data_IF_690180920699
#
_entry.id   IF_690180920699
#
_cell.length_a   1.000
_cell.length_b   1.000
_cell.length_c   1.000
_cell.angle_alpha   90.00
_cell.angle_beta   90.00
_cell.angle_gamma   90.00
#
_symmetry.space_group_name_H-M   'P 1'
#
loop_
_entity.id
_entity.type
_entity.pdbx_description
1 polymer ?
#
# COMPACT_ATOMS: atom_id res chain seq x y z
N UNK A 1 -9.93 -15.11 -43.14
CA UNK A 1 -9.71 -15.73 -41.57
C UNK A 1 -8.85 -14.98 -41.17
N UNK A 2 -9.12 -14.15 -40.22
CA UNK A 2 -7.88 -13.35 -39.87
C UNK A 2 -7.22 -14.05 -38.71
N UNK A 3 -5.91 -13.83 -38.37
CA UNK A 3 -5.59 -14.67 -37.16
C UNK A 3 -5.68 -13.80 -36.14
N UNK A 4 -6.14 -14.40 -34.95
CA UNK A 4 -6.49 -13.54 -33.74
C UNK A 4 -4.87 -13.90 -33.33
N UNK A 5 -4.30 -12.69 -33.08
CA UNK A 5 -3.01 -12.75 -32.32
C UNK A 5 -3.02 -12.63 -30.73
N UNK A 6 -2.58 -13.85 -30.33
CA UNK A 6 -3.29 -14.46 -28.96
C UNK A 6 -1.61 -13.47 -28.29
N UNK A 7 -2.47 -12.34 -28.14
CA UNK A 7 -1.52 -11.64 -27.01
C UNK A 7 -1.28 -12.50 -25.48
N UNK A 8 -0.11 -12.36 -25.01
CA UNK A 8 0.65 -13.24 -23.80
C UNK A 8 -1.04 -12.24 -22.57
N UNK A 9 -1.18 -13.18 -22.11
CA UNK A 9 -1.65 -13.25 -20.49
C UNK A 9 -0.76 -13.37 -19.71
N UNK A 10 -0.64 -12.06 -18.88
CA UNK A 10 0.42 -12.00 -17.57
C UNK A 10 -0.19 -13.35 -16.41
N UNK A 11 0.94 -14.64 -16.09
CA UNK A 11 0.72 -14.72 -15.36
C UNK A 11 0.42 -14.29 -13.66
N UNK A 12 0.04 -15.04 -13.06
CA UNK A 12 -0.44 -14.66 -11.30
C UNK A 12 1.19 -14.31 -11.08
N UNK A 13 1.97 -15.44 -11.05
CA UNK A 13 3.32 -15.08 -10.69
C UNK A 13 3.89 -13.61 -11.00
N UNK A 14 3.81 -13.16 -12.44
CA UNK A 14 3.96 -12.44 -13.67
C UNK A 14 3.42 -10.81 -13.06
N UNK A 15 2.30 -10.87 -12.65
CA UNK A 15 1.86 -9.86 -11.77
C UNK A 15 2.39 -9.64 -10.44
N UNK A 16 2.57 -10.49 -9.40
CA UNK A 16 2.89 -10.09 -8.28
C UNK A 16 4.51 -9.38 -8.45
N UNK A 17 5.54 -9.94 -9.55
CA UNK A 17 6.79 -9.46 -9.54
C UNK A 17 6.35 -8.45 -10.57
N UNK A 18 5.47 -7.98 -11.42
CA UNK A 18 5.47 -6.89 -11.60
C UNK A 18 5.07 -5.95 -10.69
N UNK A 19 4.01 -6.13 -9.60
CA UNK A 19 3.95 -5.31 -8.31
C UNK A 19 4.78 -4.93 -7.70
N UNK A 20 5.72 -5.84 -7.26
CA UNK A 20 7.07 -5.55 -6.41
C UNK A 20 7.75 -4.72 -6.94
N UNK A 21 7.91 -5.06 -8.65
CA UNK A 21 8.88 -4.10 -9.27
C UNK A 21 8.44 -2.69 -9.16
N UNK A 22 7.29 -2.32 -9.32
CA UNK A 22 6.57 -1.05 -9.64
C UNK A 22 6.63 -0.70 -8.02
N UNK A 23 6.65 -1.45 -7.44
CA UNK A 23 6.44 -0.55 -6.08
C UNK A 23 7.93 -0.31 -5.47
N UNK A 24 9.20 -1.35 -5.78
CA UNK A 24 10.31 -0.83 -5.59
C UNK A 24 10.46 0.53 -6.21
N UNK A 25 10.34 0.78 -7.34
CA UNK A 25 10.33 2.47 -8.46
C UNK A 25 9.86 3.01 -7.73
N UNK A 26 8.31 3.01 -7.54
CA UNK A 26 8.01 4.00 -6.94
C UNK A 26 8.72 4.32 -5.63
N UNK A 27 9.03 3.59 -4.53
CA UNK A 27 10.03 3.99 -3.45
C UNK A 27 11.53 4.56 -3.84
N UNK A 28 11.96 4.14 -4.76
CA UNK A 28 13.42 5.22 -5.47
C UNK A 28 12.84 6.62 -5.44
N UNK A 29 11.73 6.74 -6.56
CA UNK A 29 11.53 7.79 -7.00
C UNK A 29 11.37 8.93 -6.33
N UNK A 30 10.42 8.51 -5.23
CA UNK A 30 10.15 9.09 -3.94
C UNK A 30 11.12 9.21 -2.76
N UNK A 31 12.14 8.67 -2.44
CA UNK A 31 13.36 8.85 -1.88
C UNK A 31 14.66 9.76 -2.57
N UNK A 32 14.18 10.17 -3.85
CA UNK A 32 14.79 11.14 -4.64
C UNK A 32 14.09 12.42 -4.39
N UNK A 33 13.49 12.33 -3.96
CA UNK A 33 12.13 13.65 -3.24
C UNK A 33 11.35 13.80 -4.40
N UNK A 34 11.26 12.91 -5.45
CA UNK A 34 9.95 13.04 -6.28
C UNK A 34 8.62 13.05 -5.45
N UNK A 35 7.77 14.08 -5.58
CA UNK A 35 6.46 14.52 -5.20
C UNK A 35 5.05 12.77 -5.64
N UNK A 36 4.27 12.40 -4.69
CA UNK A 36 3.71 11.44 -5.12
C UNK A 36 3.03 11.57 -6.16
N UNK A 37 2.10 12.87 -5.94
CA UNK A 37 1.13 13.48 -7.23
C UNK A 37 2.04 14.02 -8.50
N UNK A 38 3.31 13.34 -8.49
CA UNK A 38 4.08 13.73 -10.16
C UNK A 38 3.93 12.00 -10.63
N UNK A 39 3.75 11.22 -9.73
CA UNK A 39 3.93 9.65 -10.52
C UNK A 39 2.63 9.10 -10.36
N UNK A 40 1.77 9.89 -11.20
CA UNK A 40 0.15 9.30 -11.85
C UNK A 40 0.27 7.73 -12.72
N UNK A 41 0.96 8.07 -13.32
CA UNK A 41 1.49 7.07 -14.00
C UNK A 41 1.49 5.54 -13.66
N UNK A 42 2.67 5.66 -12.51
CA UNK A 42 3.48 4.61 -11.73
C UNK A 42 2.27 4.18 -10.32
N UNK A 43 1.73 5.15 -10.04
CA UNK A 43 0.84 4.64 -8.82
C UNK A 43 -0.51 4.06 -9.55
N UNK A 44 -1.11 4.71 -10.49
CA UNK A 44 -2.21 3.80 -11.71
C UNK A 44 -1.80 2.58 -11.91
N UNK A 45 -0.94 2.65 -12.56
CA UNK A 45 -0.18 0.74 -12.55
C UNK A 45 0.10 0.13 -11.51
N UNK A 46 0.28 0.62 -10.47
CA UNK A 46 0.59 -0.10 -8.96
C UNK A 46 -0.80 -0.48 -8.56
N UNK A 47 -1.91 0.29 -8.87
CA UNK A 47 -2.96 0.17 -8.73
C UNK A 47 -3.92 -1.34 -9.09
N UNK A 48 -3.83 -1.05 -10.60
CA UNK A 48 -4.36 -2.07 -11.72
C UNK A 48 -3.19 -3.51 -11.28
N UNK A 49 -2.53 -3.13 -11.12
CA UNK A 49 -1.37 -5.05 -10.97
C UNK A 49 -1.91 -5.56 -9.63
N UNK A 50 -2.28 -4.24 -8.74
CA UNK A 50 -2.35 -4.94 -7.42
C UNK A 50 -4.11 -5.57 -7.59
N UNK A 51 -5.11 -5.20 -8.14
CA UNK A 51 -6.35 -5.08 -8.58
C UNK A 51 -6.18 -6.51 -9.28
N UNK A 52 -5.21 -7.23 -10.62
CA UNK A 52 -5.54 -8.16 -10.87
C UNK A 52 -4.57 -9.31 -10.08
N UNK A 53 -3.92 -8.82 -9.35
CA UNK A 53 -3.74 -10.01 -8.10
C UNK A 53 -4.62 -10.15 -6.99
N UNK A 54 -5.76 -9.37 -6.70
CA UNK A 54 -6.28 -9.42 -5.49
C UNK A 54 -7.75 -10.13 -5.94
N UNK A 55 -7.85 -10.15 -6.94
CA UNK A 55 -9.31 -10.45 -7.81
C UNK A 55 -8.70 -11.72 -8.91
N UNK A 56 -7.38 -12.31 -8.65
CA UNK A 56 -6.58 -13.30 -9.88
C UNK A 56 -6.71 -13.03 -11.20
N UNK A 57 -6.99 -11.46 -11.68
CA UNK A 57 -7.77 -11.30 -12.64
C UNK A 57 -6.61 -11.21 -13.58
N UNK A 58 -7.28 -10.71 -14.81
CA UNK A 58 -6.11 -10.27 -16.05
C UNK A 58 -6.13 -8.66 -16.10
N UNK A 59 -5.01 -7.92 -16.51
CA UNK A 59 -5.48 -6.26 -17.09
C UNK A 59 -5.69 -6.36 -18.66
N UNK A 60 -6.72 -5.06 -18.42
CA UNK A 60 -7.39 -5.87 -19.80
C UNK A 60 -6.30 -5.33 -20.75
N UNK A 61 -6.92 -6.05 -21.90
CA UNK A 61 -5.87 -6.64 -23.35
C UNK A 61 -5.36 -5.37 -24.44
N UNK A 62 -6.33 -4.29 -24.36
CA UNK A 62 -6.15 -3.34 -25.26
C UNK A 62 -6.20 -1.95 -24.09
N UNK A 63 -4.81 -1.50 -24.89
CA UNK A 63 -4.40 -0.16 -24.62
C UNK A 63 -5.36 0.85 -25.46
N UNK A 64 -6.37 1.28 -24.22
CA UNK A 64 -7.61 2.07 -24.36
C UNK A 64 -8.60 1.80 -24.52
N UNK A 65 -8.73 0.37 -23.76
CA UNK A 65 -9.69 -0.27 -23.40
C UNK A 65 -11.26 0.80 -22.72
N UNK A 66 -12.28 0.79 -23.02
CA UNK A 66 -13.33 1.50 -22.83
C UNK A 66 -13.74 1.26 -21.42
N UNK A 67 -13.66 2.43 -20.17
CA UNK A 67 -14.10 2.24 -18.99
C UNK A 67 -13.41 1.54 -17.84
N UNK A 68 -12.90 0.12 -18.25
CA UNK A 68 -12.47 -0.56 -16.99
C UNK A 68 -10.90 -1.03 -17.37
N UNK A 69 -10.24 -1.64 -16.66
CA UNK A 69 -8.61 -1.87 -16.02
C UNK A 69 -8.04 -3.20 -16.20
N UNK A 70 -8.75 -3.71 -15.41
CA UNK A 70 -8.70 -5.29 -14.91
C UNK A 70 -10.25 -6.12 -15.19
N UNK A 71 -9.85 -7.38 -15.84
CA UNK A 71 -10.95 -8.35 -15.89
C UNK A 71 -10.17 -9.47 -15.14
N UNK A 72 -11.69 -9.95 -13.89
CA UNK A 72 -11.31 -10.81 -12.76
C UNK A 72 -11.53 -11.81 -13.23
N UNK A 73 -10.81 -13.45 -12.49
CA UNK A 73 -11.23 -14.54 -12.40
C UNK A 73 -12.61 -14.97 -12.55
N UNK A 74 -13.51 -13.85 -11.91
CA UNK A 74 -15.14 -14.33 -11.83
C UNK A 74 -15.71 -13.66 -13.17
N UNK A 75 -14.74 -13.20 -13.76
CA UNK A 75 -15.50 -12.23 -15.50
C UNK A 75 -16.18 -10.95 -15.00
N UNK A 76 -15.57 -9.97 -14.23
CA UNK A 76 -15.72 -8.71 -13.68
C UNK A 76 -15.17 -8.03 -14.13
N UNK A 77 -15.67 -6.93 -15.01
CA UNK A 77 -14.76 -5.75 -15.75
C UNK A 77 -14.70 -4.62 -13.99
N UNK A 78 -13.32 -4.34 -13.81
CA UNK A 78 -13.33 -3.89 -12.87
C UNK A 78 -12.30 -2.45 -13.30
N UNK A 79 -13.14 -1.23 -12.62
CA UNK A 79 -12.60 0.27 -12.69
C UNK A 79 -11.23 0.36 -11.63
N UNK A 80 -10.41 0.98 -12.09
CA UNK A 80 -9.14 0.98 -10.89
C UNK A 80 -8.79 2.36 -10.87
N UNK A 81 -8.81 3.02 -9.57
CA UNK A 81 -8.40 4.26 -9.13
C UNK A 81 -7.38 4.59 -8.30
N UNK A 82 -6.61 4.78 -8.02
CA UNK A 82 -5.52 4.75 -7.15
C UNK A 82 -5.14 6.24 -6.80
N UNK A 83 -4.91 6.28 -5.66
CA UNK A 83 -4.77 7.77 -5.17
C UNK A 83 -3.66 7.70 -4.20
N UNK A 84 -2.82 9.25 -4.20
CA UNK A 84 -2.13 9.08 -2.95
C UNK A 84 -2.56 9.90 -1.81
N UNK A 85 -2.40 11.25 -2.11
CA UNK A 85 -3.00 12.09 -1.27
C UNK A 85 -4.23 12.80 -1.07
N UNK A 86 -5.03 12.51 -2.40
CA UNK A 86 -6.32 13.12 -3.07
C UNK A 86 -7.61 13.15 -2.18
N UNK A 87 -8.40 13.27 -1.99
CA UNK A 87 -9.33 13.32 -1.46
C UNK A 87 -10.64 13.37 -2.04
N UNK A 88 -10.87 12.69 -3.30
CA UNK A 88 -11.74 12.06 -4.01
C UNK A 88 -11.18 11.72 -5.31
N UNK A 89 -12.18 11.02 -5.82
CA UNK A 89 -11.92 10.30 -7.35
C UNK A 89 -12.94 10.70 -8.05
N UNK A 90 -12.40 10.57 -9.66
CA UNK A 90 -13.39 10.82 -10.46
C UNK A 90 -13.85 9.85 -11.30
N UNK A 91 -14.87 9.15 -11.65
CA UNK A 91 -15.35 8.23 -13.42
C UNK A 91 -16.22 9.27 -14.26
N UNK A 92 -15.76 8.49 -15.44
CA UNK A 92 -16.35 9.21 -16.19
C UNK A 92 -17.50 8.88 -16.60
N UNK A 93 -18.86 9.11 -16.32
CA UNK A 93 -20.23 8.76 -16.18
C UNK A 93 -20.42 8.24 -18.05
N UNK A 94 -19.37 8.29 -18.98
CA UNK A 94 -19.98 8.41 -20.38
C UNK A 94 -19.43 6.60 -20.49
N UNK A 95 -18.91 6.25 -19.69
CA UNK A 95 -17.82 5.03 -19.90
C UNK A 95 -18.42 3.94 -18.76
N UNK A 96 -19.08 4.09 -17.20
CA UNK A 96 -19.27 3.90 -16.44
C UNK A 96 -20.12 2.57 -16.69
N UNK A 97 -21.10 2.50 -17.02
CA UNK A 97 -22.08 1.55 -17.28
C UNK A 97 -21.11 0.03 -18.47
N UNK A 98 -19.84 0.74 -18.59
CA UNK A 98 -19.20 -0.83 -18.89
C UNK A 98 -18.28 -1.57 -17.46
N UNK A 99 -18.73 -1.47 -16.37
CA UNK A 99 -18.05 -1.53 -15.13
C UNK A 99 -18.90 -2.01 -14.40
N UNK A 100 -18.52 -3.48 -13.82
CA UNK A 100 -19.27 -4.70 -12.90
C UNK A 100 -18.88 -4.15 -11.84
N UNK A 101 -17.67 -3.62 -11.46
CA UNK A 101 -16.75 -3.73 -10.17
C UNK A 101 -15.99 -2.24 -9.78
N UNK A 102 -16.07 -1.82 -8.65
CA UNK A 102 -14.89 -0.46 -8.68
C UNK A 102 -13.84 -0.71 -7.53
N UNK A 103 -12.93 -0.16 -7.75
CA UNK A 103 -11.62 -0.23 -6.67
C UNK A 103 -11.16 0.93 -6.37
N UNK A 104 -11.26 1.47 -5.45
CA UNK A 104 -10.64 3.05 -5.09
C UNK A 104 -9.42 2.61 -4.31
N UNK A 105 -8.21 2.81 -4.52
CA UNK A 105 -6.95 2.28 -3.62
C UNK A 105 -6.11 3.28 -3.29
N UNK A 106 -5.64 3.26 -2.38
CA UNK A 106 -4.69 4.01 -1.92
C UNK A 106 -3.15 3.39 -1.86
N UNK A 107 -2.44 4.38 -2.62
CA UNK A 107 -0.80 4.16 -2.40
C UNK A 107 -0.51 4.97 -0.66
N UNK A 108 -0.18 4.56 0.39
CA UNK A 108 0.44 4.64 1.34
C UNK A 108 1.70 5.03 1.85
N UNK A 109 2.37 6.23 2.50
CA UNK A 109 3.62 6.84 1.99
C UNK A 109 4.19 6.50 3.81
N UNK A 110 4.91 5.34 4.19
CA UNK A 110 5.01 5.42 5.61
C UNK A 110 6.08 5.43 5.58
N UNK A 111 7.25 6.40 6.39
CA UNK A 111 8.50 6.32 6.82
C UNK A 111 9.01 4.90 7.69
N UNK A 112 8.43 4.29 8.02
CA UNK A 112 8.59 3.10 9.01
C UNK A 112 7.91 1.67 8.49
N UNK A 113 6.90 1.71 7.93
CA UNK A 113 6.34 0.38 7.27
C UNK A 113 6.18 0.51 5.78
N UNK A 114 6.96 1.48 5.04
CA UNK A 114 7.57 1.60 3.46
C UNK A 114 6.06 1.83 2.74
N UNK A 115 5.97 1.78 2.01
CA UNK A 115 5.23 2.00 0.86
C UNK A 115 3.86 0.44 1.16
N UNK A 116 2.73 0.94 1.05
CA UNK A 116 1.82 -0.16 1.40
C UNK A 116 0.28 0.12 0.11
N UNK A 117 -0.35 -0.41 -0.17
CA UNK A 117 -1.53 -0.12 -0.96
C UNK A 117 -2.85 -1.04 -0.01
N UNK A 118 -3.30 -0.07 0.27
CA UNK A 118 -4.61 0.08 0.59
C UNK A 118 -6.23 -0.01 0.26
N UNK A 119 -7.12 -0.39 0.29
CA UNK A 119 -8.57 -0.45 -0.32
C UNK A 119 -9.34 0.22 -0.03
N UNK A 120 -9.93 1.47 -0.34
CA UNK A 120 -10.44 2.75 0.12
C UNK A 120 -11.85 2.16 -0.46
N UNK A 121 -12.23 1.46 -1.35
CA UNK A 121 -13.18 0.71 -1.98
C UNK A 121 -13.46 -0.25 -2.27
N UNK A 122 -14.31 -0.80 -2.41
CA UNK A 122 -14.06 -2.26 -3.40
C UNK A 122 -15.54 -3.25 -2.96
N UNK A 123 -16.57 -2.65 -4.62
CA UNK A 123 -17.81 -2.93 -4.17
C UNK A 123 -18.22 -3.23 -5.50
N UNK A 124 -19.39 -3.48 -5.98
CA UNK A 124 -20.23 -3.36 -7.28
C UNK A 124 -20.48 -2.00 -7.76
N UNK A 125 -20.21 -1.92 -9.07
CA UNK A 125 -20.47 -0.50 -9.85
C UNK A 125 -21.87 0.14 -9.15
N UNK A 126 -23.04 -0.52 -8.82
CA UNK A 126 -24.43 -0.02 -8.44
C UNK A 126 -24.31 0.20 -7.25
N UNK A 127 -23.63 -0.13 -6.14
CA UNK A 127 -23.53 0.19 -4.22
C UNK A 127 -22.22 1.02 -4.89
N UNK A 128 -21.23 0.94 -5.32
CA UNK A 128 -20.33 2.08 -5.85
C UNK A 128 -20.79 3.64 -6.41
N UNK A 129 -21.88 3.50 -6.89
CA UNK A 129 -22.40 4.36 -7.59
C UNK A 129 -23.75 5.14 -6.77
N UNK A 130 -24.32 4.54 -5.34
CA UNK A 130 -24.89 5.00 -4.74
C UNK A 130 -24.06 6.09 -3.41
N UNK A 131 -23.24 5.94 -3.57
CA UNK A 131 -21.77 6.73 -2.67
C UNK A 131 -21.18 8.30 -3.53
N UNK A 132 -21.20 8.10 -4.88
CA UNK A 132 -21.23 8.98 -6.01
C UNK A 132 -21.83 9.87 -6.17
N UNK A 133 -21.50 11.50 -5.82
CA UNK A 133 -21.96 12.44 -6.39
C UNK A 133 -21.66 12.66 -7.93
N UNK A 134 -22.91 13.78 -8.66
CA UNK A 134 -22.92 13.82 -10.32
C UNK A 134 -22.13 15.70 -9.70
N UNK A 135 -20.76 15.80 -10.43
CA UNK A 135 -20.59 16.61 -10.78
C UNK A 135 -19.81 16.73 -12.49
N UNK A 136 -20.26 17.91 -12.89
CA UNK A 136 -19.55 18.22 -14.18
C UNK A 136 -19.28 17.06 -14.88
N UNK A 137 -20.43 16.21 -15.48
CA UNK A 137 -20.39 14.77 -16.49
C UNK A 137 -19.90 14.18 -15.81
N UNK A 138 -19.02 14.04 -14.54
CA UNK A 138 -18.45 13.02 -14.02
C UNK A 138 -18.85 12.57 -12.23
N UNK A 139 -18.88 11.33 -12.32
CA UNK A 139 -19.11 10.83 -10.94
C UNK A 139 -17.83 10.91 -9.85
N UNK A 140 -18.30 11.71 -9.04
CA UNK A 140 -17.51 11.51 -7.88
C UNK A 140 -17.57 10.67 -7.11
N UNK A 141 -16.63 10.39 -6.14
CA UNK A 141 -16.51 9.05 -5.14
C UNK A 141 -15.67 10.36 -3.86
N UNK A 142 -16.11 10.94 -2.51
CA UNK A 142 -15.88 11.60 -1.57
C UNK A 142 -14.82 10.27 -0.91
N UNK A 143 -13.68 10.75 -0.67
CA UNK A 143 -12.96 9.58 0.38
C UNK A 143 -12.69 10.12 1.74
N UNK A 144 -13.91 9.62 2.92
CA UNK A 144 -13.44 10.17 3.67
C UNK A 144 -12.37 9.43 4.53
N UNK A 145 -11.39 10.38 5.11
CA UNK A 145 -10.25 9.67 5.89
C UNK A 145 -11.14 8.88 7.23
N UNK A 146 -11.46 8.13 7.03
CA UNK A 146 -11.57 7.42 8.40
C UNK A 146 -10.33 7.13 9.25
N UNK A 147 -10.58 7.42 10.82
CA UNK A 147 -9.80 7.09 11.93
C UNK A 147 -10.31 5.11 11.07
N UNK A 148 -9.55 4.42 11.14
CA UNK A 148 -9.93 3.39 11.31
C UNK A 148 -9.37 3.13 12.99
N UNK A 149 -10.33 2.29 13.14
CA UNK A 149 -10.39 1.10 14.84
C UNK A 149 -9.20 0.49 14.72
N UNK A 150 -8.08 1.21 14.49
CA UNK A 150 -6.55 0.18 15.41
C UNK A 150 -7.10 -0.93 16.05
N UNK A 151 -7.23 -2.56 16.22
CA UNK A 151 -7.85 -3.18 17.69
C UNK A 151 -6.70 -2.75 18.50
N UNK A 152 -6.64 -2.62 19.91
CA UNK A 152 -5.77 -2.24 20.36
C UNK A 152 -4.61 -3.35 20.80
N UNK A 153 -3.66 -2.64 20.47
CA UNK A 153 -2.18 -3.87 20.52
C UNK A 153 -1.91 -4.32 21.19
N UNK A 154 -2.62 -4.08 22.74
CA UNK A 154 -2.28 -4.63 24.18
C UNK A 154 -3.05 -6.08 23.92
N UNK A 155 -3.97 -6.02 23.09
CA UNK A 155 -4.75 -7.72 22.63
C UNK A 155 -4.06 -8.78 21.80
N UNK A 156 -2.47 -8.03 21.42
CA UNK A 156 -1.85 -8.62 20.70
C UNK A 156 -0.45 -9.37 21.39
N UNK A 157 -0.19 -10.46 20.68
CA UNK A 157 1.09 -11.69 21.69
C UNK A 157 2.27 -10.89 20.87
N UNK A 158 3.29 -11.07 22.46
CA UNK A 158 4.66 -10.80 22.27
C UNK A 158 5.46 -11.47 22.20
N UNK A 159 6.13 -10.90 20.06
CA UNK A 159 6.99 -11.81 19.62
C UNK A 159 8.80 -11.94 19.88
N UNK A 160 9.00 -10.62 20.20
CA UNK A 160 9.99 -10.40 20.86
C UNK A 160 10.13 -9.12 22.08
N UNK A 161 11.08 -9.22 22.76
CA UNK A 161 11.65 -8.25 23.87
C UNK A 161 12.61 -8.20 24.22
N UNK A 162 13.66 -6.59 24.35
CA UNK A 162 15.22 -7.18 24.84
C UNK A 162 14.89 -5.36 25.74
N UNK A 163 16.00 -5.63 26.40
CA UNK A 163 15.97 -4.96 27.85
C UNK A 163 17.44 -3.73 27.42
N UNK A 164 17.59 -2.45 27.30
CA UNK A 164 18.17 -1.64 26.65
C UNK A 164 18.74 -0.66 27.70
N UNK A 165 19.47 -0.55 29.23
CA UNK A 165 19.45 0.21 29.96
C UNK A 165 17.55 0.05 30.98
N UNK A 166 17.47 1.81 30.98
CA UNK A 166 15.85 1.50 31.38
C UNK A 166 15.15 1.03 30.99
N UNK A 167 14.85 0.80 29.49
CA UNK A 167 14.15 0.38 28.32
C UNK A 167 13.71 -0.80 28.10
N UNK A 168 12.55 -1.00 28.26
CA UNK A 168 11.68 -2.35 27.78
C UNK A 168 11.29 -2.16 26.37
N UNK A 169 11.94 -2.97 24.85
CA UNK A 169 12.06 -3.05 23.61
C UNK A 169 10.77 -4.12 23.46
N UNK A 170 9.83 -3.47 23.33
CA UNK A 170 9.01 -4.92 23.10
C UNK A 170 8.22 -4.98 21.58
N UNK A 171 8.34 -6.34 21.09
CA UNK A 171 7.45 -6.49 19.51
C UNK A 171 6.52 -7.29 19.62
N UNK A 172 5.03 -6.77 18.73
CA UNK A 172 4.28 -7.70 18.58
C UNK A 172 3.81 -8.27 17.71
N UNK A 173 2.97 -9.64 17.47
CA UNK A 173 2.80 -10.32 16.24
C UNK A 173 2.26 -9.69 14.73
N UNK A 174 2.04 -8.06 15.34
CA UNK A 174 1.68 -7.58 13.99
C UNK A 174 3.45 -6.63 13.28
N UNK A 175 4.33 -6.72 13.87
CA UNK A 175 5.51 -6.31 14.27
C UNK A 175 5.54 -4.91 14.50
N UNK A 176 3.91 -4.47 15.26
CA UNK A 176 4.94 -3.41 15.82
C UNK A 176 5.60 -3.42 16.89
N UNK A 177 6.28 -2.47 17.47
CA UNK A 177 7.29 -2.35 18.43
C UNK A 177 7.02 -0.67 19.26
N UNK A 178 6.79 -1.48 20.05
CA UNK A 178 7.15 -0.17 21.39
C UNK A 178 8.15 -0.16 22.61
N UNK A 179 8.07 1.20 22.52
CA UNK A 179 8.86 1.21 24.14
C UNK A 179 8.19 1.39 25.18
N UNK A 180 8.94 0.79 26.56
CA UNK A 180 8.48 0.85 27.92
C UNK A 180 9.82 1.09 28.62
N UNK A 181 9.06 2.11 29.77
CA UNK A 181 10.17 2.64 30.78
C UNK A 181 9.52 2.32 31.92
N UNK A 182 10.53 1.39 33.06
CA UNK A 182 9.54 1.04 34.15
C UNK A 182 8.22 0.38 34.07
N UNK A 183 8.06 -0.65 32.71
CA UNK A 183 6.57 -1.00 32.72
C UNK A 183 5.40 -0.04 32.38
N UNK A 184 5.88 1.12 32.03
CA UNK A 184 5.03 2.18 31.38
C UNK A 184 5.24 2.36 29.93
N UNK A 185 4.49 2.71 29.23
CA UNK A 185 4.93 2.83 27.79
C UNK A 185 5.31 4.17 27.06
N UNK A 186 5.53 4.36 26.55
CA UNK A 186 6.74 5.88 25.98
C UNK A 186 5.90 6.34 24.85
N UNK A 187 5.67 7.59 24.82
CA UNK A 187 4.74 8.27 23.69
C UNK A 187 6.08 8.95 23.08
N UNK A 188 6.93 7.72 22.14
CA UNK A 188 8.25 8.40 21.96
C UNK A 188 8.09 7.97 20.24
N UNK A 189 9.25 8.95 19.49
CA UNK A 189 9.61 8.21 18.25
C UNK A 189 10.11 6.95 18.18
N UNK A 190 9.78 6.03 17.63
CA UNK A 190 10.39 4.74 18.23
C UNK A 190 11.80 4.34 17.31
N UNK A 191 11.45 4.76 16.00
CA UNK A 191 12.33 5.00 15.10
C UNK A 191 13.80 5.68 15.81
N UNK A 192 13.93 7.02 16.25
CA UNK A 192 14.75 7.29 17.05
C UNK A 192 15.58 7.09 18.20
N UNK A 193 14.98 6.42 19.06
CA UNK A 193 15.35 5.44 19.85
C UNK A 193 15.65 4.31 19.56
N UNK A 194 15.32 3.74 18.75
CA UNK A 194 16.30 2.38 18.24
C UNK A 194 17.50 2.96 17.94
N UNK A 195 17.48 3.70 17.07
CA UNK A 195 18.46 4.46 15.73
C UNK A 195 19.84 4.74 17.29
N UNK A 196 19.29 5.71 18.16
CA UNK A 196 20.18 6.06 19.47
C UNK A 196 20.92 4.01 19.99
N UNK A 197 19.94 3.60 20.45
CA UNK A 197 20.60 2.42 20.81
C UNK A 197 21.44 1.82 19.78
N UNK A 198 20.86 1.42 18.36
CA UNK A 198 22.04 1.05 17.82
C UNK A 198 23.38 2.10 17.67
N UNK A 199 23.32 2.84 17.30
CA UNK A 199 24.39 3.57 17.75
C UNK A 199 25.54 3.34 18.59
N UNK A 200 24.77 3.15 19.77
CA UNK A 200 25.82 2.78 21.11
C UNK A 200 25.91 1.67 21.37
N UNK A 201 25.18 0.49 20.74
CA UNK A 201 25.99 -0.76 20.93
C UNK A 201 26.53 -1.46 19.43
N UNK A 202 26.82 -0.32 18.34
CA UNK A 202 27.70 -0.55 17.16
C UNK A 202 27.15 -1.54 16.61
N UNK A 203 25.72 -1.30 16.19
CA UNK A 203 25.01 -2.02 15.23
C UNK A 203 24.48 -0.77 14.23
N UNK A 204 25.26 -1.52 12.84
CA UNK A 204 25.25 -0.23 11.34
C UNK A 204 23.78 -0.05 11.43
N UNK A 205 23.91 1.40 11.36
CA UNK A 205 22.34 1.95 10.96
C UNK A 205 22.29 2.39 9.04
N UNK A 206 23.07 1.42 8.49
CA UNK A 206 23.00 1.81 6.94
C UNK A 206 22.32 -0.13 6.41
N UNK A 207 21.34 0.33 5.69
CA UNK A 207 21.01 -0.76 5.06
C UNK A 207 22.14 -1.68 4.08
N UNK A 208 21.64 -2.81 3.19
CA UNK A 208 23.00 -3.13 2.33
C UNK A 208 22.49 -2.38 0.88
N UNK A 209 21.59 -1.34 0.70
CA UNK A 209 21.60 -0.84 -0.47
C UNK A 209 21.93 0.36 0.28
N UNK A 210 22.59 1.67 1.27
CA UNK A 210 23.03 2.68 1.52
C UNK A 210 21.74 3.50 2.49
N UNK A 211 20.80 2.89 1.98
CA UNK A 211 19.77 3.99 2.95
C UNK A 211 19.86 3.70 4.32
N UNK A 212 19.08 4.18 5.46
CA UNK A 212 19.19 4.11 7.02
C UNK A 212 18.36 2.91 7.19
N UNK A 213 18.42 2.07 7.84
CA UNK A 213 17.61 0.95 8.61
C UNK A 213 16.14 1.71 9.38
N UNK A 214 15.36 1.01 9.00
CA UNK A 214 13.94 1.18 9.61
C UNK A 214 13.38 0.50 11.02
N UNK A 215 12.46 0.64 11.76
CA UNK A 215 12.21 0.07 13.08
C UNK A 215 11.80 -1.50 12.83
N UNK A 216 11.53 -1.94 11.67
CA UNK A 216 11.69 -3.28 11.67
C UNK A 216 13.34 -3.93 11.45
N UNK A 217 14.35 -3.61 10.78
CA UNK A 217 15.59 -3.69 10.19
C UNK A 217 16.61 -3.51 11.60
N UNK A 218 16.03 -2.83 12.80
CA UNK A 218 16.40 -2.57 13.85
C UNK A 218 15.52 -3.13 14.98
N UNK A 219 14.76 -4.46 15.07
CA UNK A 219 14.53 -5.08 16.11
C UNK A 219 14.81 -5.80 17.17
N UNK A 220 14.15 -5.79 18.45
CA UNK A 220 14.79 -5.94 19.51
C UNK A 220 16.32 -6.66 19.66
N UNK A 221 15.91 -7.49 18.74
CA UNK A 221 17.19 -8.92 18.90
C UNK A 221 18.11 -8.52 18.15
N UNK A 222 18.47 -7.30 17.44
CA UNK A 222 19.11 -6.34 16.90
C UNK A 222 20.53 -5.99 17.83
N UNK A 223 19.53 -5.82 19.05
CA UNK A 223 20.56 -4.91 20.40
C UNK A 223 20.69 -6.25 21.25
N UNK A 224 20.60 -7.67 21.16
CA UNK A 224 21.08 -8.60 22.17
C UNK A 224 22.86 -8.82 21.57
N UNK A 225 23.67 -8.84 21.93
CA UNK A 225 24.91 -9.34 22.33
C UNK A 225 25.23 -9.98 24.19
#
# INVERSE_FOLDING_TARGET
MLAVTDRPTLTQVQIIQSLAEALSWFEKEISWGVSPGELDHLTGRIGELYAAMVTRGQMALDTNQRGYDVVSAGNQRISVKTITTSNHVSFNKNTYHYVDRIMVLRVNIDDEKGISVEEILDASAEEARQLMREQSGKLVYPINRGTREERPVETLEITARAQYADLEITKFESGAIRIFRNGTEQQVIVKDVLRSIAADVGVDLFNSKGGLKNTQQLEPMSFVR
#
